data_IF_111206894837
#
_entry.id   IF_111206894837
#
_cell.length_a   1.000
_cell.length_b   1.000
_cell.length_c   1.000
_cell.angle_alpha   90.00
_cell.angle_beta   90.00
_cell.angle_gamma   90.00
#
_symmetry.space_group_name_H-M   'P 1'
#
loop_
_entity.id
_entity.type
_entity.pdbx_description
1 polymer ?
#
# COMPACT_ATOMS: atom_id res chain seq x y z
N UNK A 1 -5.21 -19.40 -6.51
CA UNK A 1 -5.79 -19.43 -7.85
C UNK A 1 -6.72 -18.65 -6.98
N UNK A 2 -7.61 -19.07 -6.32
CA UNK A 2 -9.14 -18.83 -5.72
C UNK A 2 -8.97 -17.94 -5.64
N UNK A 3 -8.83 -17.27 -4.97
CA UNK A 3 -9.24 -15.59 -4.25
C UNK A 3 -9.10 -14.99 -5.58
N UNK A 4 -8.09 -15.22 -7.15
CA UNK A 4 -8.33 -14.14 -8.43
C UNK A 4 -9.65 -14.44 -8.77
N UNK A 5 -10.13 -15.70 -8.77
CA UNK A 5 -11.92 -15.52 -9.53
C UNK A 5 -12.91 -15.50 -8.64
N UNK A 6 -12.46 -15.06 -7.27
CA UNK A 6 -13.59 -15.02 -6.07
C UNK A 6 -13.95 -13.11 -6.38
N UNK A 7 -15.43 -13.41 -6.33
CA UNK A 7 -16.04 -11.91 -6.67
C UNK A 7 -17.06 -11.45 -5.23
N UNK A 8 -16.78 -10.75 -4.47
CA UNK A 8 -17.80 -10.01 -3.19
C UNK A 8 -18.75 -9.64 -3.83
N UNK A 9 -20.32 -9.22 -3.07
CA UNK A 9 -21.21 -8.19 -3.20
C UNK A 9 -20.88 -7.32 -3.86
N UNK A 10 -19.59 -6.45 -2.89
CA UNK A 10 -19.05 -5.28 -2.98
C UNK A 10 -17.56 -5.32 -3.20
N UNK A 11 -17.29 -4.81 -4.17
CA UNK A 11 -15.48 -4.65 -4.70
C UNK A 11 -15.24 -3.27 -4.76
N UNK A 12 -15.14 -2.70 -3.78
CA UNK A 12 -14.55 -1.39 -4.08
C UNK A 12 -12.90 -1.42 -4.87
N UNK A 13 -12.93 -0.41 -5.34
CA UNK A 13 -11.31 -0.05 -5.70
C UNK A 13 -10.06 0.99 -4.43
N UNK A 14 -9.46 0.10 -4.29
CA UNK A 14 -8.58 0.42 -3.35
C UNK A 14 -7.12 1.19 -4.25
N UNK A 15 -7.00 2.77 -3.35
CA UNK A 15 -6.24 3.16 -4.12
C UNK A 15 -5.12 2.96 -2.63
N UNK A 16 -3.99 2.78 -3.44
CA UNK A 16 -2.34 2.86 -2.80
C UNK A 16 -1.56 3.82 -2.63
N UNK A 17 -1.41 4.24 -1.52
CA UNK A 17 -0.47 5.41 -1.70
C UNK A 17 0.96 5.33 -1.56
N UNK A 18 1.88 5.92 -2.01
CA UNK A 18 3.09 5.36 -1.32
C UNK A 18 3.85 6.82 -1.79
N UNK A 19 4.53 7.34 -0.83
CA UNK A 19 5.21 8.20 -0.82
C UNK A 19 6.62 8.29 -1.06
N UNK A 20 7.42 8.50 -2.45
CA UNK A 20 8.39 8.31 -2.61
C UNK A 20 9.73 9.40 -2.48
N UNK A 21 10.72 8.77 -1.63
CA UNK A 21 12.20 9.76 -1.75
C UNK A 21 13.13 8.96 -1.52
N UNK A 22 14.23 9.36 -2.68
CA UNK A 22 15.20 8.51 -2.23
C UNK A 22 15.24 7.02 -2.35
N UNK A 23 14.30 6.31 -2.97
CA UNK A 23 13.72 5.06 -2.17
C UNK A 23 15.45 4.29 -3.21
N UNK A 24 15.87 3.23 -2.51
CA UNK A 24 16.78 1.95 -2.93
C UNK A 24 15.92 1.54 -3.84
N UNK A 25 16.68 0.98 -5.20
CA UNK A 25 16.30 0.56 -6.10
C UNK A 25 15.51 -0.90 -5.94
N UNK A 26 16.23 -1.79 -4.99
CA UNK A 26 16.33 -2.92 -4.53
C UNK A 26 14.27 -2.77 -3.54
N UNK A 27 14.65 -1.93 -2.87
CA UNK A 27 13.07 -1.72 -1.85
C UNK A 27 11.75 -1.45 -2.84
N UNK A 28 12.22 -0.39 -3.76
CA UNK A 28 10.90 0.15 -4.60
C UNK A 28 10.48 -1.26 -5.84
N UNK A 29 11.38 -1.69 -6.14
CA UNK A 29 11.47 -2.78 -7.14
C UNK A 29 10.33 -4.37 -6.15
N UNK A 30 10.68 -4.13 -4.73
CA UNK A 30 10.29 -5.06 -4.08
C UNK A 30 8.53 -4.68 -3.34
N UNK A 31 8.07 -3.35 -3.62
CA UNK A 31 7.31 -2.84 -2.91
C UNK A 31 6.90 -3.18 -4.26
N UNK A 32 6.81 -2.65 -5.37
CA UNK A 32 6.02 -2.63 -6.53
C UNK A 32 5.33 -4.22 -7.34
N UNK A 33 6.69 -4.98 -7.10
CA UNK A 33 6.14 -6.24 -7.12
C UNK A 33 5.32 -6.56 -6.84
N UNK A 34 5.20 -6.28 -4.88
CA UNK A 34 4.30 -6.89 -3.94
C UNK A 34 3.06 -6.45 -4.20
N UNK A 35 2.76 -5.09 -4.73
CA UNK A 35 1.39 -4.78 -4.97
C UNK A 35 0.85 -5.31 -6.57
N UNK A 36 1.90 -5.12 -7.11
CA UNK A 36 1.23 -6.30 -8.55
C UNK A 36 0.80 -7.15 -9.00
N UNK A 37 1.74 -8.38 -7.83
CA UNK A 37 1.17 -9.51 -7.76
C UNK A 37 -0.38 -9.61 -6.65
N UNK A 38 -1.05 -8.32 -6.54
CA UNK A 38 -1.92 -9.06 -4.97
C UNK A 38 -3.47 -9.96 -6.09
N UNK A 39 -4.06 -10.70 -5.34
CA UNK A 39 -4.47 -10.94 -5.94
C UNK A 39 -6.14 -10.65 -5.94
N UNK A 40 -6.25 -9.89 -5.28
CA UNK A 40 -7.62 -8.43 -5.68
C UNK A 40 -7.22 -7.98 -7.16
N UNK A 41 -8.20 -7.95 -8.12
CA UNK A 41 -7.78 -7.03 -9.42
C UNK A 41 -8.02 -5.20 -9.21
N UNK A 42 -9.40 -4.75 -8.13
CA UNK A 42 -9.20 -3.96 -8.10
C UNK A 42 -9.21 -2.65 -7.25
N UNK A 43 -7.58 -2.74 -7.63
CA UNK A 43 -6.82 -1.98 -7.13
C UNK A 43 -6.06 -0.55 -7.87
N UNK A 44 -5.33 0.45 -7.41
CA UNK A 44 -4.74 1.25 -7.86
C UNK A 44 -3.50 1.80 -7.15
N UNK A 45 -2.21 1.95 -7.79
CA UNK A 45 -0.90 2.70 -7.11
C UNK A 45 -0.88 4.08 -7.56
N UNK A 46 -0.86 4.84 -6.49
CA UNK A 46 -0.43 6.27 -6.39
C UNK A 46 0.81 6.36 -5.95
N UNK A 47 1.67 6.84 -6.51
CA UNK A 47 3.45 6.79 -6.60
C UNK A 47 3.28 8.69 -6.01
N UNK A 48 3.96 8.96 -5.67
CA UNK A 48 4.32 10.54 -5.26
C UNK A 48 5.70 11.00 -5.09
N UNK A 49 6.91 11.10 -6.12
CA UNK A 49 7.74 10.96 -6.10
C UNK A 49 9.02 12.71 -5.70
N UNK A 50 9.27 12.90 -4.33
CA UNK A 50 9.71 13.79 -4.22
C UNK A 50 11.16 13.86 -4.37
N UNK A 51 12.05 12.63 -4.71
CA UNK A 51 13.38 12.41 -4.89
C UNK A 51 14.30 13.44 -5.92
N UNK A 52 16.00 13.43 -5.73
CA UNK A 52 16.53 13.92 -6.61
C UNK A 52 16.67 13.37 -7.89
N UNK A 53 17.33 11.81 -7.88
CA UNK A 53 17.29 11.56 -8.72
C UNK A 53 16.83 11.11 -9.61
N UNK A 54 16.97 10.80 -10.72
CA UNK A 54 15.76 10.39 -12.01
C UNK A 54 15.72 8.41 -12.19
N UNK A 55 16.96 7.55 -10.83
CA UNK A 55 16.30 6.67 -10.86
C UNK A 55 14.91 5.96 -10.38
N UNK A 56 14.29 6.72 -9.70
CA UNK A 56 13.21 6.09 -9.02
C UNK A 56 12.43 6.39 -9.90
N UNK A 57 11.93 7.86 -10.55
CA UNK A 57 11.20 7.60 -11.46
C UNK A 57 11.24 7.16 -13.18
N UNK A 58 12.68 6.82 -12.95
CA UNK A 58 12.81 5.51 -14.40
C UNK A 58 11.90 3.91 -13.97
N UNK A 59 12.28 3.46 -13.07
CA UNK A 59 11.61 2.26 -12.19
C UNK A 59 10.27 2.55 -12.58
N UNK A 60 10.07 3.34 -11.76
CA UNK A 60 8.53 3.95 -11.44
C UNK A 60 7.17 3.78 -13.12
N UNK A 61 7.83 4.44 -13.67
CA UNK A 61 7.96 4.64 -15.54
C UNK A 61 7.90 3.48 -15.80
N UNK A 62 8.81 2.56 -16.16
CA UNK A 62 9.35 1.10 -16.38
C UNK A 62 7.54 0.31 -15.72
N UNK A 63 7.21 0.37 -14.46
CA UNK A 63 5.95 -0.94 -13.98
C UNK A 63 4.55 0.25 -14.63
N UNK A 64 4.59 1.13 -14.69
CA UNK A 64 3.57 2.25 -15.38
C UNK A 64 2.88 1.72 -16.84
N UNK A 65 4.17 1.38 -17.50
CA UNK A 65 3.80 1.43 -18.81
C UNK A 65 3.41 -0.65 -18.88
N UNK A 66 3.74 -1.27 -17.72
CA UNK A 66 3.62 -2.53 -18.34
C UNK A 66 2.05 -2.79 -17.04
N UNK A 67 1.78 -1.73 -16.36
CA UNK A 67 0.59 -1.97 -15.50
C UNK A 67 0.10 -0.43 -15.83
N UNK A 68 -1.20 -0.39 -16.29
CA UNK A 68 -1.88 0.83 -16.12
C UNK A 68 -2.50 1.19 -14.90
N UNK A 69 -2.94 0.32 -13.93
CA UNK A 69 -3.59 0.93 -12.73
C UNK A 69 -2.22 1.75 -11.83
N UNK A 70 -0.68 1.64 -12.35
CA UNK A 70 0.33 2.85 -11.31
C UNK A 70 0.13 4.06 -12.28
N UNK A 71 -0.05 4.99 -11.37
CA UNK A 71 0.16 6.20 -11.77
C UNK A 71 1.15 6.70 -10.67
N UNK A 72 1.79 7.38 -12.14
CA UNK A 72 2.94 8.04 -11.15
C UNK A 72 3.08 9.57 -11.16
N UNK A 73 3.73 10.41 -10.12
CA UNK A 73 4.01 12.16 -10.40
C UNK A 73 5.16 12.27 -9.60
N UNK A 74 6.01 12.80 -10.43
CA UNK A 74 7.40 13.64 -9.92
C UNK A 74 6.46 15.05 -9.14
N UNK A 75 6.98 15.16 -7.91
CA UNK A 75 6.95 16.40 -7.62
C UNK A 75 8.41 17.39 -7.67
N UNK A 76 8.38 18.68 -7.71
CA UNK A 76 9.30 19.72 -7.85
C UNK A 76 10.05 19.76 -6.70
N UNK A 77 9.50 19.08 -5.68
CA UNK A 77 10.57 19.12 -4.40
C UNK A 77 10.20 17.91 -3.32
N UNK A 78 10.94 17.92 -2.41
CA UNK A 78 10.36 16.93 -1.57
C UNK A 78 9.29 17.35 -0.33
N UNK A 79 8.38 16.79 -0.41
CA UNK A 79 7.16 17.88 0.89
C UNK A 79 7.21 17.42 2.62
N UNK A 80 8.16 16.44 2.01
CA UNK A 80 8.39 15.44 3.58
C UNK A 80 7.20 14.10 3.10
N UNK A 81 6.79 13.45 4.10
CA UNK A 81 6.19 12.47 4.40
C UNK A 81 4.38 12.81 4.37
N UNK A 82 4.38 13.75 4.46
CA UNK A 82 2.97 13.80 4.48
C UNK A 82 2.28 14.71 3.42
N UNK A 83 3.80 15.13 2.77
CA UNK A 83 3.05 16.19 1.99
C UNK A 83 3.35 15.56 0.51
N UNK A 84 4.36 14.48 0.95
CA UNK A 84 4.14 13.53 -0.43
C UNK A 84 2.90 12.81 -0.42
N UNK A 85 2.53 12.44 0.69
CA UNK A 85 1.49 10.90 0.69
C UNK A 85 -0.14 11.87 0.40
N UNK A 86 -0.10 13.19 0.67
CA UNK A 86 -0.83 14.31 -0.16
C UNK A 86 -0.88 14.18 -1.62
N UNK A 87 0.15 14.91 -2.15
CA UNK A 87 0.04 14.42 -3.43
C UNK A 87 -0.14 12.83 -4.15
N UNK A 88 0.42 12.07 -3.38
CA UNK A 88 -0.32 10.63 -3.95
C UNK A 88 -1.48 10.30 -3.55
N UNK A 89 -2.21 11.07 -2.60
CA UNK A 89 -4.02 10.95 -2.43
C UNK A 89 -4.57 12.17 -3.86
N UNK A 90 -4.08 12.94 -3.63
CA UNK A 90 -4.80 13.85 -4.95
C UNK A 90 -4.77 12.86 -6.17
N UNK A 91 -4.04 11.80 -6.66
CA UNK A 91 -4.26 11.33 -7.58
C UNK A 91 -5.19 10.03 -7.62
N UNK A 92 -5.83 9.68 -5.94
CA UNK A 92 -6.68 8.79 -6.09
C UNK A 92 -8.09 8.69 -6.34
N UNK A 93 -8.59 8.10 -7.05
CA UNK A 93 -9.93 7.37 -7.63
C UNK A 93 -10.81 6.43 -6.89
N UNK A 94 -9.99 5.52 -5.34
CA UNK A 94 -11.01 4.61 -5.54
C UNK A 94 -11.39 4.92 -3.81
N UNK A 95 -12.50 4.18 -3.91
CA UNK A 95 -13.44 4.34 -2.67
C UNK A 95 -12.41 4.44 -1.17
N UNK A 96 -11.05 3.54 -1.28
CA UNK A 96 -11.08 3.19 0.32
C UNK A 96 -9.40 3.88 -0.21
N UNK A 97 -8.58 4.31 0.77
CA UNK A 97 -7.32 4.66 0.43
C UNK A 97 -6.57 4.02 1.79
N UNK A 98 -5.88 2.78 0.87
CA UNK A 98 -4.28 2.76 2.08
C UNK A 98 -3.13 2.86 1.84
N UNK A 99 -2.27 3.49 2.92
CA UNK A 99 -1.19 3.73 2.80
C UNK A 99 -0.21 2.62 3.38
N UNK A 100 0.48 2.44 2.34
CA UNK A 100 2.09 1.67 2.10
C UNK A 100 3.17 2.59 2.04
N UNK A 101 4.40 2.13 2.74
CA UNK A 101 5.66 3.16 2.69
C UNK A 101 6.29 2.58 1.43
N UNK A 102 7.44 3.18 1.28
CA UNK A 102 8.61 2.94 -0.18
C UNK A 102 9.13 1.36 -0.08
N UNK A 103 9.38 0.96 1.30
CA UNK A 103 9.94 -0.32 1.49
C UNK A 103 9.64 -1.04 2.18
N UNK A 104 8.01 -1.19 2.58
CA UNK A 104 7.28 -2.08 2.74
C UNK A 104 6.53 -3.16 2.00
N UNK A 105 6.50 -4.28 2.24
CA UNK A 105 5.38 -5.59 1.43
C UNK A 105 4.19 -5.79 1.84
N UNK A 106 3.38 -5.53 0.81
CA UNK A 106 1.86 -6.48 0.54
C UNK A 106 1.89 -8.36 0.57
N UNK A 107 1.94 -8.58 1.52
CA UNK A 107 1.77 -10.46 1.24
C UNK A 107 0.58 -10.40 -0.01
N UNK A 108 0.43 -11.43 -1.07
CA UNK A 108 -0.04 -11.54 -2.29
C UNK A 108 -1.93 -11.30 -1.72
N UNK A 109 -2.16 -11.91 -0.91
CA UNK A 109 -3.40 -11.71 -0.58
C UNK A 109 -4.04 -10.45 0.36
N UNK A 110 -3.35 -9.63 1.04
CA UNK A 110 -3.37 -8.47 1.28
C UNK A 110 -4.89 -7.85 1.56
N UNK A 111 -5.24 -7.50 -0.10
CA UNK A 111 -5.93 -6.70 -0.81
C UNK A 111 -7.25 -7.46 -0.70
N UNK A 112 -7.04 -8.51 -0.84
CA UNK A 112 -8.13 -9.85 -0.61
C UNK A 112 -8.93 -9.55 0.69
N UNK A 113 -7.53 -10.10 2.00
CA UNK A 113 -8.20 -10.17 2.75
C UNK A 113 -8.97 -8.84 3.30
N UNK A 114 -8.39 -7.49 3.03
CA UNK A 114 -9.23 -6.35 3.17
C UNK A 114 -10.49 -5.98 2.48
N UNK A 115 -10.38 -6.34 1.04
CA UNK A 115 -11.57 -6.17 0.33
C UNK A 115 -13.15 -7.09 0.95
N UNK A 116 -12.53 -8.04 1.25
CA UNK A 116 -13.34 -9.34 2.08
C UNK A 116 -14.05 -8.91 3.33
N UNK A 117 -13.15 -8.08 4.00
CA UNK A 117 -13.40 -7.21 5.74
C UNK A 117 -14.66 -6.23 5.21
N UNK A 118 -14.42 -5.42 4.03
CA UNK A 118 -15.14 -4.32 3.96
C UNK A 118 -16.34 -4.60 3.38
N UNK A 119 -16.51 -6.02 2.58
CA UNK A 119 -17.41 -6.49 1.87
C UNK A 119 -18.63 -7.43 2.94
N UNK A 120 -17.98 -7.80 4.18
CA UNK A 120 -19.01 -8.60 5.18
C UNK A 120 -19.06 -7.38 5.86
N UNK A 121 -18.65 -6.50 6.49
CA UNK A 121 -19.08 -5.10 7.24
C UNK A 121 -19.53 -3.77 6.82
N UNK A 122 -20.86 -3.73 6.83
CA UNK A 122 -21.52 -2.71 6.70
C UNK A 122 -20.81 -1.53 7.51
N UNK A 123 -20.90 -0.27 6.19
CA UNK A 123 -20.45 1.09 7.03
C UNK A 123 -19.18 0.91 7.81
N UNK A 124 -17.73 0.21 7.32
CA UNK A 124 -16.86 0.04 7.79
C UNK A 124 -16.14 1.40 7.75
N UNK A 125 -15.52 1.96 8.41
CA UNK A 125 -14.64 3.13 7.32
C UNK A 125 -13.47 2.96 7.39
N UNK A 126 -12.74 1.69 8.38
CA UNK A 126 -11.31 1.34 7.66
C UNK A 126 -11.05 0.32 8.43
N UNK A 127 -9.95 -0.24 7.94
CA UNK A 127 -9.30 -2.01 7.99
C UNK A 127 -8.06 -1.61 8.41
N UNK A 128 -7.46 -2.43 9.36
CA UNK A 128 -5.84 -2.53 9.44
C UNK A 128 -5.66 -3.78 9.68
N UNK A 129 -4.50 -4.19 9.38
CA UNK A 129 -4.22 -5.44 9.35
C UNK A 129 -3.17 -5.75 10.37
N UNK A 130 -2.62 -6.98 10.62
CA UNK A 130 -1.37 -7.62 11.68
C UNK A 130 -0.32 -7.21 10.53
N UNK A 131 0.99 -7.49 11.26
CA UNK A 131 2.26 -7.45 10.15
C UNK A 131 3.36 -8.18 11.00
N UNK A 132 4.70 -8.23 10.35
CA UNK A 132 5.61 -8.51 10.66
C UNK A 132 6.38 -8.59 10.01
N UNK A 133 7.84 -8.45 10.05
CA UNK A 133 9.32 -8.23 9.54
C UNK A 133 9.98 -9.36 9.01
N UNK A 134 10.26 -8.97 7.87
CA UNK A 134 11.06 -10.20 6.79
C UNK A 134 12.51 -9.29 6.73
N UNK A 135 13.56 -10.28 6.45
CA UNK A 135 14.88 -10.10 6.14
C UNK A 135 15.23 -9.46 4.99
N UNK A 136 16.54 -8.92 4.33
CA UNK A 136 16.74 -8.12 3.33
C UNK A 136 16.89 -9.55 1.69
N UNK A 137 16.53 -10.85 2.38
CA UNK A 137 16.81 -11.48 1.29
C UNK A 137 15.29 -12.58 1.18
N UNK A 138 14.25 -11.74 1.91
CA UNK A 138 12.79 -12.44 2.12
C UNK A 138 12.62 -13.76 2.04
N UNK A 139 13.51 -14.47 3.34
CA UNK A 139 13.18 -15.61 3.25
C UNK A 139 13.36 -15.81 5.01
N UNK A 140 13.06 -15.11 5.71
CA UNK A 140 12.68 -15.32 7.07
C UNK A 140 11.76 -14.28 7.31
N UNK A 141 10.75 -14.25 7.88
CA UNK A 141 9.43 -14.27 8.67
C UNK A 141 10.12 -13.59 10.49
N UNK A 142 9.79 -12.39 11.18
CA UNK A 142 10.12 -12.77 12.20
C UNK A 142 9.43 -11.30 12.46
N UNK A 143 9.63 -11.24 14.01
CA UNK A 143 8.85 -10.10 15.14
C UNK A 143 7.22 -9.66 14.60
N UNK A 144 6.54 -10.94 14.88
CA UNK A 144 4.88 -10.60 14.36
C UNK A 144 4.51 -10.15 14.97
N UNK A 145 3.09 -8.82 14.48
CA UNK A 145 2.43 -7.73 15.44
C UNK A 145 1.26 -8.45 15.16
N UNK A 146 0.60 -8.96 15.91
CA UNK A 146 -1.14 -9.10 16.12
C UNK A 146 -1.32 -7.82 16.75
N UNK A 147 -2.12 -7.30 15.54
CA UNK A 147 -3.15 -6.20 16.68
C UNK A 147 -4.48 -6.22 17.49
N UNK A 148 -4.32 -5.86 18.80
CA UNK A 148 -6.19 -6.14 19.08
C UNK A 148 -6.90 -5.51 18.36
N UNK A 149 -7.97 -6.09 18.85
CA UNK A 149 -9.52 -5.07 18.03
C UNK A 149 -9.11 -3.35 18.59
N UNK A 150 -10.56 -3.05 17.34
CA UNK A 150 -9.80 -1.68 17.65
C UNK A 150 -10.11 -0.62 19.32
N UNK A 151 -9.01 -0.37 19.55
CA UNK A 151 -9.41 0.28 20.77
C UNK A 151 -8.85 1.82 20.85
N UNK A 152 -9.83 2.61 21.17
CA UNK A 152 -9.88 4.26 20.90
C UNK A 152 -9.04 4.84 21.74
N UNK A 153 -8.51 4.33 23.36
CA UNK A 153 -7.90 4.63 24.23
C UNK A 153 -6.58 4.22 24.13
N UNK A 154 -6.70 3.03 23.36
CA UNK A 154 -5.56 2.26 23.77
C UNK A 154 -4.75 3.12 22.54
N UNK A 155 -5.22 3.47 21.18
CA UNK A 155 -4.61 4.61 20.15
C UNK A 155 -4.12 5.70 20.20
N UNK A 156 -4.94 6.65 21.25
CA UNK A 156 -4.53 7.64 22.17
C UNK A 156 -3.34 7.40 23.35
N UNK A 157 -2.68 6.19 23.57
CA UNK A 157 -1.32 6.30 23.86
C UNK A 157 -0.35 5.93 23.20
N UNK A 158 -0.29 4.90 22.29
CA UNK A 158 0.38 4.27 21.30
C UNK A 158 -0.41 3.95 20.00
N UNK A 159 0.38 4.13 18.98
CA UNK A 159 -0.18 4.39 17.39
C UNK A 159 0.13 2.85 17.01
N UNK A 160 -0.81 1.65 17.90
CA UNK A 160 -0.38 0.09 17.25
C UNK A 160 -1.43 -0.10 15.88
N UNK A 161 -1.54 0.62 15.06
CA UNK A 161 -2.53 0.38 14.00
C UNK A 161 -1.13 0.32 12.59
N UNK A 162 -0.24 1.04 12.96
CA UNK A 162 0.71 0.97 11.78
C UNK A 162 0.72 0.47 10.71
N UNK A 163 1.04 -0.36 10.01
CA UNK A 163 1.00 -0.70 8.51
C UNK A 163 -0.09 -2.05 8.94
N UNK A 164 -0.67 -2.31 7.74
CA UNK A 164 -1.33 -1.91 6.58
C UNK A 164 -2.93 -1.30 6.78
N UNK A 165 -2.89 0.16 6.58
CA UNK A 165 -3.93 0.92 6.73
C UNK A 165 -4.75 0.91 5.84
N UNK A 166 -6.49 0.94 5.81
CA UNK A 166 -6.90 1.24 4.47
C UNK A 166 -8.21 2.07 5.42
#
# INVERSE_FOLDING_TARGET
AQQRTHSFPYMPKISILVPLYNTPEKFLRQMLDSVVQQTYANWELCLADGSHSDRVEQIAKEYARRDSRLRYQRLSENLGISGNTNAALSMAEGAYVGLLDHDDLLLPGALYEVAKALAGTADADAVYTDEDKVNMDLTRHFQPHFKPDFNSEYLLSNNYICHFFV
#
